data_IF_891329376421
#
_entry.id   IF_891329376421
#
_cell.length_a   1.000
_cell.length_b   1.000
_cell.length_c   1.000
_cell.angle_alpha   90.00
_cell.angle_beta   90.00
_cell.angle_gamma   90.00
#
_symmetry.space_group_name_H-M   'P 1'
#
loop_
_entity.id
_entity.type
_entity.pdbx_description
1 polymer ?
#
# COMPACT_ATOMS: atom_id res chain seq x y z
N UNK A 1 5.90 -12.56 -3.05
CA UNK A 1 6.19 -11.39 -2.50
C UNK A 1 5.58 -10.65 -3.59
N UNK A 2 4.62 -9.18 -3.36
CA UNK A 2 4.49 -8.00 -4.01
C UNK A 2 5.10 -6.31 -3.20
N UNK A 3 5.55 -5.88 -4.39
CA UNK A 3 6.37 -4.50 -3.64
C UNK A 3 5.47 -3.33 -4.47
N UNK A 4 4.73 -2.46 -3.80
CA UNK A 4 3.95 -1.45 -4.13
C UNK A 4 4.10 -0.34 -4.09
N UNK A 5 4.55 1.04 -4.71
CA UNK A 5 5.06 2.17 -4.80
C UNK A 5 3.69 3.47 -5.07
N UNK A 6 3.73 3.78 -3.85
CA UNK A 6 2.64 4.93 -3.77
C UNK A 6 3.49 5.89 -4.10
N UNK A 7 3.50 7.07 -5.06
CA UNK A 7 3.66 9.03 -4.79
C UNK A 7 2.65 9.21 -4.63
N UNK A 8 2.70 10.01 -3.65
CA UNK A 8 1.35 10.85 -3.21
C UNK A 8 1.59 12.24 -3.77
N UNK A 9 1.03 12.89 -3.56
CA UNK A 9 0.77 14.97 -4.27
C UNK A 9 1.54 15.45 -2.68
N UNK A 10 2.81 16.32 -2.64
CA UNK A 10 3.58 17.25 -1.64
C UNK A 10 1.96 17.24 -0.80
N UNK A 11 0.91 17.71 -1.07
CA UNK A 11 0.21 18.37 -0.19
C UNK A 11 -1.06 17.98 0.22
N UNK A 12 -0.70 15.86 0.44
CA UNK A 12 -1.39 15.02 0.31
C UNK A 12 -1.36 13.67 1.16
N UNK A 13 -0.13 14.16 1.65
CA UNK A 13 1.29 13.05 2.34
C UNK A 13 0.13 12.43 3.21
N UNK A 14 -0.33 13.38 4.41
CA UNK A 14 -0.88 12.84 5.57
C UNK A 14 -2.35 12.23 5.00
N UNK A 15 -3.18 12.60 4.03
CA UNK A 15 -4.55 11.78 3.54
C UNK A 15 -3.81 10.43 3.11
N UNK A 16 -2.98 9.88 2.33
CA UNK A 16 -2.87 8.61 1.82
C UNK A 16 -1.96 8.54 3.00
N UNK A 17 -1.15 8.65 3.89
CA UNK A 17 -0.79 7.88 5.12
C UNK A 17 -2.07 7.31 6.05
N UNK A 18 -3.14 7.82 6.32
CA UNK A 18 -4.09 7.71 7.03
C UNK A 18 -4.71 6.56 5.97
N UNK A 19 -4.74 6.33 4.57
CA UNK A 19 -5.14 5.41 4.44
C UNK A 19 -4.66 4.13 4.20
N UNK A 20 -3.30 4.36 4.12
CA UNK A 20 -2.41 3.28 4.36
C UNK A 20 -2.25 2.26 5.74
N UNK A 21 -2.15 3.37 6.59
CA UNK A 21 -2.68 2.85 8.18
C UNK A 21 -4.12 1.74 8.25
N UNK A 22 -5.15 1.92 7.68
CA UNK A 22 -6.04 1.95 8.05
C UNK A 22 -6.22 0.20 6.68
N UNK A 23 -5.66 0.04 5.55
CA UNK A 23 -5.28 -0.89 4.81
C UNK A 23 -3.99 -1.91 5.13
N UNK A 24 -3.51 -1.13 5.98
CA UNK A 24 -2.41 -1.97 7.07
C UNK A 24 -2.68 -2.71 8.08
N UNK A 25 -3.72 -2.51 8.82
CA UNK A 25 -4.26 -2.78 9.87
C UNK A 25 -5.30 -3.81 9.52
N UNK A 26 -5.98 -3.32 8.36
CA UNK A 26 -7.21 -4.84 7.86
C UNK A 26 -5.74 -5.96 7.24
N UNK A 27 -4.95 -5.94 6.53
CA UNK A 27 -4.47 -6.84 6.03
C UNK A 27 -3.30 -7.61 7.11
N UNK A 28 -3.56 -6.95 8.00
CA UNK A 28 -2.34 -8.10 9.29
C UNK A 28 -3.47 -8.08 10.08
N UNK A 29 -4.99 -8.22 9.99
CA UNK A 29 -6.23 -9.00 10.81
C UNK A 29 -6.18 -10.32 10.30
N UNK A 30 -6.99 -11.01 11.20
CA UNK A 30 -7.63 -12.47 10.57
C UNK A 30 -8.94 -11.76 9.78
N UNK A 31 -9.06 -11.35 9.25
CA UNK A 31 -9.70 -11.05 8.26
C UNK A 31 -9.39 -11.22 6.77
N UNK A 32 -7.80 -11.31 6.82
CA UNK A 32 -7.13 -11.44 5.48
C UNK A 32 -6.36 -12.52 6.06
N UNK A 33 -6.67 -14.13 5.97
CA UNK A 33 -5.95 -15.00 6.58
C UNK A 33 -4.54 -15.32 5.78
N UNK A 34 -4.76 -15.01 4.39
CA UNK A 34 -3.61 -15.20 3.11
C UNK A 34 -2.67 -13.90 3.21
N UNK A 35 -2.79 -13.11 4.29
CA UNK A 35 -1.52 -12.15 4.01
C UNK A 35 -0.42 -12.77 5.07
N UNK A 36 0.57 -12.87 4.61
CA UNK A 36 1.16 -13.66 5.54
C UNK A 36 2.30 -12.19 6.39
N UNK A 37 2.47 -11.32 5.70
CA UNK A 37 3.32 -10.32 5.85
C UNK A 37 2.68 -8.43 4.98
N UNK A 38 2.42 -7.81 5.77
CA UNK A 38 2.13 -6.46 5.78
C UNK A 38 2.44 -5.09 5.68
N UNK A 39 3.59 -4.50 5.25
CA UNK A 39 4.71 -3.22 5.72
C UNK A 39 3.77 -2.18 5.18
N UNK A 40 3.70 -1.10 5.54
CA UNK A 40 3.68 0.56 4.91
C UNK A 40 4.85 0.26 5.44
N UNK A 41 5.87 1.29 4.76
CA UNK A 41 7.10 2.22 4.67
C UNK A 41 6.82 3.58 4.08
N UNK A 42 7.60 4.72 4.21
CA UNK A 42 8.16 5.77 3.58
C UNK A 42 9.55 5.84 3.35
N UNK A 43 9.56 6.38 2.07
CA UNK A 43 10.97 6.45 1.50
C UNK A 43 11.34 7.57 2.41
N UNK A 44 13.00 7.29 2.68
CA UNK A 44 14.13 8.83 2.76
C UNK A 44 15.30 8.76 2.63
N UNK A 45 15.33 9.87 1.95
CA UNK A 45 16.38 10.56 1.45
C UNK A 45 17.69 9.80 1.98
N UNK A 46 18.74 9.89 1.41
CA UNK A 46 20.30 9.79 2.10
C UNK A 46 20.38 10.37 3.63
N UNK A 47 19.80 11.39 3.97
CA UNK A 47 19.69 12.33 5.60
C UNK A 47 18.71 11.90 6.22
N UNK A 48 17.86 10.97 5.74
CA UNK A 48 16.83 10.26 6.84
C UNK A 48 15.12 11.38 6.39
N UNK A 49 15.63 12.31 5.69
CA UNK A 49 14.01 13.16 5.47
C UNK A 49 13.02 12.27 4.86
N UNK A 50 11.67 12.11 5.19
CA UNK A 50 10.68 11.47 4.79
C UNK A 50 10.31 12.29 3.14
N UNK A 51 10.64 11.46 2.35
CA UNK A 51 9.80 11.69 1.10
C UNK A 51 8.53 11.11 0.93
N UNK A 52 7.08 12.14 -0.13
CA UNK A 52 6.03 11.99 -0.39
C UNK A 52 6.19 10.45 -1.10
N UNK A 53 6.55 9.33 -0.70
CA UNK A 53 6.45 7.85 -1.47
C UNK A 53 6.81 6.72 -0.51
N UNK A 54 5.39 6.21 -0.70
CA UNK A 54 5.01 4.90 0.43
C UNK A 54 5.37 3.84 -0.60
N UNK A 55 6.47 2.83 0.26
CA UNK A 55 6.93 1.38 -0.31
C UNK A 55 6.13 0.78 0.80
N UNK A 56 5.43 -0.30 -0.29
CA UNK A 56 4.06 -1.49 0.54
C UNK A 56 4.99 -2.60 0.35
N UNK A 57 5.35 -3.27 1.36
CA UNK A 57 5.64 -4.69 1.00
C UNK A 57 4.55 -6.06 1.26
N UNK A 58 4.39 -6.88 1.14
CA UNK A 58 3.34 -7.81 0.75
C UNK A 58 3.52 -9.33 0.72
N UNK A 59 3.27 -9.94 1.32
CA UNK A 59 3.66 -11.95 1.09
C UNK A 59 1.85 -12.20 1.74
N UNK A 60 1.72 -12.91 0.66
CA UNK A 60 0.99 -13.96 0.23
C UNK A 60 0.84 -15.11 0.63
N UNK A 61 -0.17 -15.88 1.17
CA UNK A 61 -0.20 -17.36 0.48
C UNK A 61 -0.78 -17.71 -0.64
N UNK A 62 -0.23 -16.92 -2.00
CA UNK A 62 0.10 -16.94 -3.15
C UNK A 62 -1.51 -16.24 -3.49
N UNK A 63 -1.54 -16.73 -5.05
CA UNK A 63 -2.79 -15.34 -5.24
C UNK A 63 -3.74 -15.30 -5.04
N UNK A 64 -4.68 -16.74 -3.99
CA UNK A 64 -5.87 -16.45 -3.13
C UNK A 64 -5.63 -15.70 -2.25
N UNK A 65 -4.68 -15.03 -1.73
CA UNK A 65 -4.60 -14.20 -0.59
C UNK A 65 -4.04 -13.04 -1.30
N UNK A 66 -3.73 -12.68 -2.37
CA UNK A 66 -3.84 -11.60 -3.03
C UNK A 66 -4.83 -10.84 -3.69
N UNK A 67 -5.57 -11.71 -4.09
CA UNK A 67 -6.66 -11.99 -4.30
C UNK A 67 -8.10 -11.06 -3.27
N UNK A 68 -8.12 -11.75 -2.26
CA UNK A 68 -9.17 -11.31 -0.91
C UNK A 68 -8.47 -10.07 -0.47
N UNK A 69 -7.16 -9.47 -0.38
CA UNK A 69 -6.61 -8.39 -0.30
C UNK A 69 -6.85 -6.90 -1.15
N UNK A 70 -6.93 -7.75 -2.51
CA UNK A 70 -7.21 -7.13 -3.72
C UNK A 70 -8.84 -6.25 -4.01
N UNK A 71 -9.19 -7.11 -3.24
CA UNK A 71 -11.14 -6.90 -3.13
C UNK A 71 -11.49 -6.04 -1.92
N UNK A 72 -10.70 -5.92 -0.57
CA UNK A 72 -10.41 -5.78 0.60
C UNK A 72 -11.48 -4.11 0.40
N UNK A 73 -12.31 -3.98 1.15
CA UNK A 73 -12.99 -2.39 1.32
C UNK A 73 -12.21 -1.24 2.03
N UNK A 74 -10.84 -1.55 2.51
CA UNK A 74 -10.08 -0.41 2.87
C UNK A 74 -9.35 0.03 1.79
N UNK A 75 -8.87 -1.28 0.41
CA UNK A 75 -7.94 -0.58 -0.71
C UNK A 75 -8.80 -0.26 -1.52
N UNK A 76 -10.06 -0.53 -1.47
CA UNK A 76 -10.90 0.26 -3.04
C UNK A 76 -11.46 1.84 -2.30
N UNK A 77 -11.37 1.94 -0.54
CA UNK A 77 -11.93 3.18 -0.39
C UNK A 77 -10.52 3.86 -0.75
N UNK A 78 -9.37 3.19 -0.33
CA UNK A 78 -8.42 4.12 -0.79
C UNK A 78 -8.62 4.69 -2.30
N UNK A 79 -8.22 3.76 -3.36
CA UNK A 79 -8.25 3.87 -4.73
C UNK A 79 -9.38 4.70 -5.43
N UNK A 80 -10.31 4.55 -4.17
CA UNK A 80 -11.16 5.86 -4.98
C UNK A 80 -11.42 6.95 -4.32
N UNK A 81 -10.76 7.26 -3.07
CA UNK A 81 -10.29 8.86 -2.35
C UNK A 81 -9.24 8.99 -3.59
N UNK A 82 -8.36 8.32 -3.85
CA UNK A 82 -7.16 8.70 -4.59
C UNK A 82 -7.49 8.97 -6.40
N UNK A 83 -8.66 8.46 -6.54
CA UNK A 83 -8.62 9.29 -7.64
C UNK A 83 -10.13 10.63 -7.69
N UNK A 84 -10.72 10.22 -6.48
CA UNK A 84 -11.94 12.03 -6.57
C UNK A 84 -11.20 13.12 -5.98
N UNK A 85 -9.90 12.95 -5.03
CA UNK A 85 -9.42 13.70 -4.33
C UNK A 85 -8.28 14.06 -5.30
N UNK A 86 -7.66 13.53 -6.24
CA UNK A 86 -6.58 13.48 -6.93
C UNK A 86 -5.07 13.85 -6.18
N UNK A 87 -5.04 12.27 -5.14
CA UNK A 87 -4.26 11.98 -4.17
C UNK A 87 -2.88 11.50 -4.54
N UNK A 88 -2.48 11.30 -5.87
CA UNK A 88 -1.57 10.27 -6.16
C UNK A 88 -0.51 11.54 -7.29
N UNK A 89 0.38 11.59 -7.59
CA UNK A 89 1.18 11.94 -8.77
C UNK A 89 1.34 11.40 -9.62
N UNK A 90 1.34 9.87 -9.64
CA UNK A 90 1.35 9.03 -10.61
C UNK A 90 0.33 7.51 -10.26
N UNK A 91 -0.11 6.68 -11.19
CA UNK A 91 -0.46 5.65 -10.77
C UNK A 91 0.39 4.47 -9.66
N UNK A 92 0.24 4.23 -8.91
CA UNK A 92 0.82 3.10 -8.57
C UNK A 92 1.75 2.24 -9.20
N UNK A 93 2.58 1.84 -8.77
CA UNK A 93 3.64 0.63 -9.66
C UNK A 93 3.24 -0.36 -8.62
N UNK A 94 3.08 -1.65 -9.50
CA UNK A 94 3.44 -2.74 -8.71
C UNK A 94 4.48 -3.81 -8.86
N UNK A 95 5.29 -4.45 -8.21
CA UNK A 95 6.28 -5.44 -8.51
C UNK A 95 6.02 -6.71 -8.26
N UNK A 96 5.51 -7.72 -8.72
CA UNK A 96 5.48 -9.39 -7.95
C UNK A 96 6.78 -9.88 -8.82
N UNK A 97 7.12 -10.56 -6.94
CA UNK A 97 8.22 -11.13 -7.29
C UNK A 97 8.20 -12.82 -6.48
N UNK A 98 9.11 -12.96 -7.07
CA UNK A 98 9.49 -14.74 -6.54
C UNK A 98 10.62 -14.79 -5.95
N UNK A 99 10.64 -15.90 -4.63
CA UNK A 99 11.99 -15.93 -3.88
C UNK A 99 13.32 -16.56 -4.62
N UNK A 100 13.86 -16.73 -4.57
CA UNK A 100 15.05 -17.46 -5.34
C UNK A 100 15.69 -18.44 -4.20
#
# INVERSE_FOLDING_TARGET
MVIATIVSKPDKVDIVEKYMKVVQKRANSDEEPGTFTYRVTRRVDAHGNHLPVFIIIEEYAGAAGMLIHAEAAPLSEFLKAAKEQDLLEEAPTIDYLDEL
#
